data_IF_906838552801
#
_entry.id   IF_906838552801
#
_cell.length_a   1.000
_cell.length_b   1.000
_cell.length_c   1.000
_cell.angle_alpha   90.00
_cell.angle_beta   90.00
_cell.angle_gamma   90.00
#
_symmetry.space_group_name_H-M   'P 1'
#
loop_
_entity.id
_entity.type
_entity.pdbx_description
1 polymer ?
#
# COMPACT_ATOMS: atom_id res chain seq x y z
N UNK A 1 -36.62 32.19 -2.51
CA UNK A 1 -35.30 32.42 -3.03
C UNK A 1 -34.35 31.21 -1.80
N UNK A 2 -34.87 29.88 -3.02
CA UNK A 2 -34.12 28.70 -2.44
C UNK A 2 -32.46 28.84 -2.57
N UNK A 3 -31.97 28.56 -1.31
CA UNK A 3 -30.47 28.65 -0.37
C UNK A 3 -29.85 27.54 -1.47
N UNK A 4 -29.25 28.25 -2.51
CA UNK A 4 -28.13 27.18 -3.18
C UNK A 4 -27.41 26.83 -2.41
N UNK A 5 -27.59 25.40 -1.59
CA UNK A 5 -26.81 24.25 -1.30
C UNK A 5 -25.43 24.53 -1.56
N UNK A 6 -24.30 25.29 -1.02
CA UNK A 6 -23.15 25.23 -1.83
C UNK A 6 -22.28 23.76 -1.48
N UNK A 7 -22.13 23.05 -2.64
CA UNK A 7 -21.95 21.62 -2.51
C UNK A 7 -20.35 20.94 -1.78
N UNK A 8 -20.70 20.63 -1.07
CA UNK A 8 -19.48 20.10 -0.50
C UNK A 8 -18.48 19.16 -0.85
N UNK A 9 -17.83 19.15 -2.00
CA UNK A 9 -16.95 18.33 -3.09
C UNK A 9 -16.64 16.59 -2.33
N UNK A 10 -15.95 17.87 -0.88
CA UNK A 10 -15.18 17.06 -0.27
C UNK A 10 -15.59 15.92 0.56
N UNK A 11 -16.63 16.32 1.30
CA UNK A 11 -17.17 15.47 1.94
C UNK A 11 -18.15 14.67 1.28
N UNK A 12 -18.70 14.76 0.04
CA UNK A 12 -19.35 13.77 -0.65
C UNK A 12 -18.17 12.70 -1.16
N UNK A 13 -16.68 13.58 -0.77
CA UNK A 13 -16.12 12.41 -1.27
C UNK A 13 -15.67 11.49 -0.65
N UNK A 14 -15.86 11.53 0.87
CA UNK A 14 -15.22 11.19 2.05
C UNK A 14 -16.82 10.26 2.27
N UNK A 15 -17.97 10.22 2.01
CA UNK A 15 -18.83 9.77 2.12
C UNK A 15 -19.22 8.41 1.56
N UNK A 16 -18.78 9.19 0.05
CA UNK A 16 -18.40 7.92 -0.87
C UNK A 16 -17.32 6.98 -1.14
N UNK A 17 -16.41 7.23 -0.26
CA UNK A 17 -15.30 6.42 0.01
C UNK A 17 -15.55 5.23 1.34
N UNK A 18 -16.24 5.81 2.34
CA UNK A 18 -16.98 5.14 3.67
C UNK A 18 -17.92 4.37 2.91
N UNK A 19 -18.88 4.39 2.16
CA UNK A 19 -19.88 3.78 1.58
C UNK A 19 -19.03 2.85 0.47
N UNK A 20 -18.23 3.26 0.13
CA UNK A 20 -17.68 1.94 -1.39
C UNK A 20 -16.83 1.04 -0.14
N UNK A 21 -16.11 1.09 0.72
CA UNK A 21 -15.21 0.75 1.96
C UNK A 21 -15.98 -0.53 2.80
N UNK A 22 -17.53 0.27 3.18
CA UNK A 22 -18.49 -0.65 4.10
C UNK A 22 -19.34 -1.23 3.13
N UNK A 23 -19.47 -1.68 1.46
CA UNK A 23 -20.12 -2.27 0.31
C UNK A 23 -19.46 -3.18 -0.03
N UNK A 24 -18.27 -2.82 -0.60
CA UNK A 24 -17.16 -3.40 -1.50
C UNK A 24 -15.97 -4.30 -0.50
N UNK A 25 -15.78 -3.24 0.67
CA UNK A 25 -14.36 -3.75 1.25
C UNK A 25 -13.81 -5.05 1.31
N UNK A 26 -14.51 -6.00 1.55
CA UNK A 26 -14.28 -6.94 1.49
C UNK A 26 -13.66 -7.85 0.38
N UNK A 27 -14.44 -7.49 -0.60
CA UNK A 27 -14.12 -8.29 -2.04
C UNK A 27 -13.05 -7.36 -2.06
N UNK A 28 -12.51 -6.03 -1.74
CA UNK A 28 -11.05 -5.67 -2.67
C UNK A 28 -10.18 -6.33 -1.67
N UNK A 29 -10.28 -6.21 -0.79
CA UNK A 29 -9.36 -7.04 0.39
C UNK A 29 -8.85 -8.66 -0.13
N UNK A 30 -10.01 -9.29 -0.57
CA UNK A 30 -10.04 -10.40 -0.79
C UNK A 30 -9.05 -10.31 -2.51
N UNK A 31 -9.58 -9.53 -3.26
CA UNK A 31 -8.48 -9.22 -4.91
C UNK A 31 -7.38 -8.88 -3.99
N UNK A 32 -6.81 -7.63 -2.91
CA UNK A 32 -5.88 -7.36 -2.96
C UNK A 32 -4.99 -8.16 -2.22
N UNK A 33 -5.15 -10.04 -1.72
CA UNK A 33 -4.43 -10.84 -1.15
C UNK A 33 -4.25 -11.43 -2.28
N UNK A 34 -5.08 -11.73 -3.66
CA UNK A 34 -4.51 -12.41 -4.75
C UNK A 34 -3.93 -11.54 -5.93
N UNK A 35 -3.87 -10.68 -5.97
CA UNK A 35 -3.17 -9.70 -6.57
C UNK A 35 -1.49 -9.73 -5.82
N UNK A 36 -1.42 -9.05 -4.42
CA UNK A 36 -0.29 -9.37 -3.91
C UNK A 36 0.79 -10.78 -3.80
N UNK A 37 -0.39 -11.99 -3.80
CA UNK A 37 0.37 -13.61 -4.09
C UNK A 37 0.93 -13.60 -5.42
N UNK A 38 0.23 -12.87 -6.26
CA UNK A 38 0.93 -12.96 -7.52
C UNK A 38 1.71 -12.36 -7.97
N UNK A 39 2.09 -10.89 -7.57
CA UNK A 39 3.41 -9.88 -7.50
C UNK A 39 4.04 -11.07 -7.30
N UNK A 40 4.11 -11.91 -5.97
CA UNK A 40 5.23 -12.41 -5.45
C UNK A 40 5.81 -13.29 -6.32
N UNK A 41 5.06 -14.34 -6.82
CA UNK A 41 5.01 -15.60 -8.01
C UNK A 41 5.72 -14.60 -9.01
N UNK A 42 5.36 -13.88 -9.92
CA UNK A 42 5.94 -12.47 -10.72
C UNK A 42 7.55 -12.49 -10.48
N UNK A 43 7.61 -11.83 -9.15
CA UNK A 43 9.29 -11.58 -8.74
C UNK A 43 9.85 -12.97 -8.33
N UNK A 44 9.26 -13.89 -7.80
CA UNK A 44 10.29 -15.17 -7.94
C UNK A 44 10.87 -16.16 -8.87
N UNK A 45 9.82 -15.50 -10.38
CA UNK A 45 10.05 -15.70 -11.90
C UNK A 45 10.90 -14.64 -12.73
N UNK A 46 11.61 -13.72 -11.60
CA UNK A 46 12.43 -12.77 -12.35
C UNK A 46 11.45 -11.61 -13.04
N UNK A 47 10.25 -11.65 -13.58
CA UNK A 47 9.03 -10.69 -13.80
C UNK A 47 8.90 -9.75 -13.36
N UNK A 48 10.29 -9.06 -13.15
CA UNK A 48 10.58 -7.64 -12.22
C UNK A 48 9.74 -5.99 -12.61
N UNK A 49 9.41 -6.34 -13.56
CA UNK A 49 8.42 -5.44 -14.13
C UNK A 49 6.88 -5.51 -13.95
N UNK A 50 6.57 -6.62 -14.20
CA UNK A 50 5.19 -7.48 -14.01
C UNK A 50 4.89 -7.52 -12.54
N UNK A 51 6.18 -7.72 -11.94
CA UNK A 51 5.52 -7.67 -10.31
C UNK A 51 5.41 -6.34 -9.50
N UNK A 52 5.79 -5.20 -9.83
CA UNK A 52 5.99 -3.85 -9.49
C UNK A 52 4.41 -3.33 -9.94
N UNK A 53 3.69 -3.60 -10.76
CA UNK A 53 2.82 -3.30 -11.61
C UNK A 53 1.61 -3.95 -11.19
N UNK A 54 1.65 -5.00 -11.09
CA UNK A 54 0.54 -6.13 -10.09
C UNK A 54 0.72 -5.38 -8.51
N UNK A 55 2.01 -5.52 -7.93
CA UNK A 55 1.44 -5.17 -6.47
C UNK A 55 1.14 -3.63 -6.24
N UNK A 56 1.03 -2.44 -7.22
CA UNK A 56 0.65 -1.63 -7.33
C UNK A 56 -0.51 -1.48 -7.30
N UNK A 57 -1.51 -2.19 -8.12
CA UNK A 57 -2.47 -2.45 -8.42
C UNK A 57 -3.28 -2.91 -6.86
N UNK A 58 -2.55 -4.35 -6.30
CA UNK A 58 -3.20 -4.86 -4.56
C UNK A 58 -2.98 -4.07 -3.87
N UNK A 59 -2.25 -3.00 -3.77
CA UNK A 59 -1.72 -1.76 -3.08
C UNK A 59 -3.32 -0.71 -3.40
N UNK A 60 -3.72 -0.47 -4.42
CA UNK A 60 -4.92 0.18 -4.53
C UNK A 60 -6.04 -0.12 -3.84
N UNK A 61 -6.31 -1.40 -4.25
CA UNK A 61 -6.98 -2.10 -3.98
C UNK A 61 -7.11 -2.13 -2.17
N UNK A 62 -6.27 -2.41 -1.51
CA UNK A 62 -5.91 -2.51 -0.27
C UNK A 62 -6.18 -0.81 0.64
N UNK A 63 -5.94 0.03 0.10
CA UNK A 63 -5.82 1.29 0.38
C UNK A 63 -7.42 1.14 0.34
N UNK A 64 -8.14 0.93 -0.77
CA UNK A 64 -9.90 1.46 -0.76
C UNK A 64 -10.47 0.43 0.42
N UNK A 65 -10.06 -0.77 0.35
CA UNK A 65 -10.56 -1.28 1.53
C UNK A 65 -10.38 -1.23 2.98
N UNK A 66 -9.36 -0.12 3.22
CA UNK A 66 -8.57 0.38 4.29
C UNK A 66 -7.87 -1.60 5.19
N UNK A 67 -7.00 -2.13 4.47
CA UNK A 67 -6.58 -3.33 4.85
C UNK A 67 -5.44 -2.98 5.11
N UNK A 68 -4.54 -3.75 6.42
CA UNK A 68 -3.50 -3.88 7.16
C UNK A 68 -2.40 -4.68 5.65
N UNK A 69 -3.41 -5.09 4.87
CA UNK A 69 -2.03 -6.09 3.66
C UNK A 69 -1.10 -4.49 2.94
N UNK A 70 -1.78 -3.13 3.18
CA UNK A 70 -1.25 -2.14 2.24
C UNK A 70 0.06 -1.93 3.01
N UNK A 71 0.08 -2.63 4.16
CA UNK A 71 1.58 -1.96 4.96
C UNK A 71 2.75 -3.02 3.94
N UNK A 72 2.46 -4.65 3.94
CA UNK A 72 3.15 -5.72 3.41
C UNK A 72 3.35 -5.06 1.70
N UNK A 73 2.36 -4.80 1.18
CA UNK A 73 2.03 -4.87 0.01
C UNK A 73 3.59 -3.38 -0.64
N UNK A 74 3.48 -2.29 0.64
CA UNK A 74 3.84 -1.23 0.29
C UNK A 74 5.66 -1.60 0.96
N UNK A 75 5.84 -2.55 1.34
CA UNK A 75 6.99 -3.25 2.00
C UNK A 75 7.75 -3.91 1.08
N UNK A 76 6.86 -4.53 0.18
CA UNK A 76 7.44 -5.51 -1.19
C UNK A 76 7.75 -4.48 -1.92
N UNK A 77 7.22 -3.42 -1.87
CA UNK A 77 7.31 -2.04 -3.80
C UNK A 77 8.35 -1.36 -3.29
N UNK A 78 8.54 -1.04 -1.77
CA UNK A 78 9.99 -0.61 -1.60
C UNK A 78 11.22 -1.20 -2.01
N UNK A 79 11.24 -2.61 -1.26
CA UNK A 79 11.90 -4.01 -1.80
C UNK A 79 12.36 -3.81 -3.19
N UNK A 80 11.63 -3.77 -3.91
CA UNK A 80 11.79 -3.88 -5.46
C UNK A 80 12.24 -2.84 -6.31
N UNK A 81 11.40 -1.60 -6.10
CA UNK A 81 12.12 -0.15 -6.39
C UNK A 81 13.82 0.09 -5.90
N UNK A 82 14.13 -0.38 -4.63
CA UNK A 82 15.37 -0.22 -4.39
C UNK A 82 16.77 -1.08 -4.92
N UNK A 83 15.68 -2.31 -5.75
CA UNK A 83 16.82 -3.11 -5.90
C UNK A 83 16.88 -2.56 -7.87
N UNK A 84 15.88 -1.52 -8.03
CA UNK A 84 15.63 -1.28 -9.64
C UNK A 84 16.61 0.32 -9.59
N UNK A 85 17.48 0.95 -8.16
CA UNK A 85 17.42 1.98 -8.14
C UNK A 85 16.73 3.12 -8.18
N UNK A 86 15.35 3.07 -7.94
CA UNK A 86 14.31 4.02 -7.83
C UNK A 86 14.43 4.73 -6.24
N UNK A 87 15.47 4.85 -5.20
CA UNK A 87 15.35 5.27 -4.20
C UNK A 87 14.62 6.09 -3.90
N UNK A 88 14.08 7.01 -4.53
CA UNK A 88 12.94 8.44 -4.00
C UNK A 88 11.83 7.57 -3.92
N UNK A 89 11.17 6.81 -5.19
CA UNK A 89 10.15 5.74 -4.74
C UNK A 89 10.30 5.14 -3.72
N UNK A 90 11.46 4.17 -3.74
CA UNK A 90 11.39 3.31 -2.68
C UNK A 90 11.56 3.83 -1.47
N UNK A 91 11.70 5.12 -1.08
CA UNK A 91 12.05 5.35 0.17
C UNK A 91 10.08 6.25 1.10
N UNK A 92 9.39 6.32 -0.75
CA UNK A 92 7.79 6.78 -0.50
C UNK A 92 7.03 5.89 0.37
N UNK A 93 7.67 4.53 -0.24
CA UNK A 93 7.19 3.25 0.24
C UNK A 93 7.31 3.14 1.44
N UNK A 94 8.28 2.92 1.74
CA UNK A 94 8.69 2.34 3.03
C UNK A 94 8.54 3.25 4.28
N UNK A 95 7.96 4.84 3.79
CA UNK A 95 7.43 5.62 4.66
C UNK A 95 6.03 5.19 4.92
N UNK A 96 5.14 4.96 4.08
CA UNK A 96 4.00 4.61 4.03
C UNK A 96 3.94 3.26 4.77
N UNK A 97 4.49 2.30 4.70
CA UNK A 97 4.74 0.82 5.18
C UNK A 97 4.74 1.55 6.79
N UNK A 98 5.81 2.09 7.35
CA UNK A 98 6.52 3.24 8.56
C UNK A 98 5.05 3.48 9.28
N UNK A 99 3.93 4.18 8.56
CA UNK A 99 3.29 5.35 9.01
C UNK A 99 2.11 4.79 9.33
N UNK A 100 1.73 3.22 8.71
CA UNK A 100 0.63 2.02 8.52
C UNK A 100 0.97 1.06 9.60
N UNK A 101 2.30 1.07 10.67
CA UNK A 101 1.69 0.05 11.63
C UNK A 101 1.36 0.31 12.43
N UNK A 102 0.13 -1.13 12.63
CA UNK A 102 -0.31 -1.23 14.22
C UNK A 102 0.77 -1.61 15.52
N UNK A 103 0.85 -0.69 16.34
CA UNK A 103 1.69 -1.45 17.55
C UNK A 103 0.88 -2.34 18.38
N UNK A 104 -0.66 -2.37 18.07
CA UNK A 104 -1.16 -4.20 18.60
C UNK A 104 -0.90 -5.08 17.80
N UNK A 105 -0.11 -5.36 16.41
CA UNK A 105 -0.25 -6.33 15.86
C UNK A 105 1.15 -7.04 16.06
N UNK A 106 0.82 -8.29 16.60
CA UNK A 106 1.94 -9.19 17.71
C UNK A 106 3.26 -9.40 16.40
N UNK A 107 3.46 -8.94 15.18
CA UNK A 107 4.26 -8.92 14.87
C UNK A 107 5.05 -7.19 14.60
N UNK A 108 4.53 -6.59 15.27
CA UNK A 108 4.95 -4.98 15.18
C UNK A 108 6.44 -4.59 15.35
N UNK A 109 6.63 -5.38 16.33
CA UNK A 109 8.51 -5.08 16.43
C UNK A 109 9.11 -5.81 15.03
N UNK A 110 8.81 -6.68 14.80
CA UNK A 110 9.63 -7.69 13.95
C UNK A 110 9.22 -6.67 12.20
N UNK A 111 8.62 -6.54 12.22
CA UNK A 111 7.33 -5.15 10.77
C UNK A 111 8.32 -3.99 10.91
N UNK A 112 8.85 -3.34 12.42
CA UNK A 112 9.31 -2.09 12.16
C UNK A 112 10.81 -2.10 12.38
N UNK A 113 11.61 -3.42 12.48
CA UNK A 113 12.66 -3.64 12.85
C UNK A 113 13.16 -3.67 10.71
N UNK A 114 12.36 -4.51 10.40
CA UNK A 114 12.39 -5.10 8.52
C UNK A 114 12.72 -3.36 8.30
N UNK A 115 11.35 -2.61 8.39
CA UNK A 115 10.95 -1.63 7.91
C UNK A 115 12.12 -0.27 8.23
N UNK A 116 12.58 -0.40 9.44
CA UNK A 116 13.98 0.84 9.83
C UNK A 116 15.10 0.65 8.93
N UNK A 117 14.91 -1.08 8.81
CA UNK A 117 16.57 -2.06 8.30
C UNK A 117 16.01 -1.37 6.69
N UNK A 118 15.08 -1.70 5.55
CA UNK A 118 15.00 -1.28 4.32
C UNK A 118 15.01 0.37 4.21
N UNK A 119 14.71 1.19 5.10
CA UNK A 119 14.35 2.35 4.82
C UNK A 119 16.73 3.19 5.19
N UNK A 120 16.92 2.76 6.07
CA UNK A 120 18.73 2.87 6.43
C UNK A 120 19.48 2.44 5.27
N UNK A 121 19.16 1.24 4.01
CA UNK A 121 19.55 0.58 3.16
C UNK A 121 19.29 1.60 2.15
N UNK A 122 17.93 1.97 2.04
CA UNK A 122 17.79 3.19 0.58
C UNK A 122 18.35 4.15 0.98
N UNK A 123 18.84 4.93 2.29
CA UNK A 123 19.65 6.34 2.20
C UNK A 123 20.81 6.07 1.98
N UNK A 124 20.99 4.71 2.33
CA UNK A 124 22.77 5.09 2.31
C UNK A 124 23.20 4.22 0.69
N UNK A 125 22.35 4.16 -0.47
CA UNK A 125 22.51 3.74 -1.42
C UNK A 125 22.14 5.13 -2.87
N UNK A 126 21.92 6.13 -2.21
CA UNK A 126 20.64 7.17 -2.59
C UNK A 126 21.82 8.54 -2.68
#
# INVERSE_FOLDING_TARGET
MEAQQTINFKADHLTFQDQVKETEGEHFSRQSAIFFERAINECNKGLNHSSIETARFALQLANVAGDYLAVYVNGFLAHRLLANHQYRAAYQHVKAALDGLDKRNRHFQEDLSYYLTLQSQILEAA
#
